data_IF_612300930046
#
_entry.id   IF_612300930046
#
_cell.length_a   1.000
_cell.length_b   1.000
_cell.length_c   1.000
_cell.angle_alpha   90.00
_cell.angle_beta   90.00
_cell.angle_gamma   90.00
#
_symmetry.space_group_name_H-M   'P 1'
#
loop_
_entity.id
_entity.type
_entity.pdbx_description
1 polymer ?
#
# COMPACT_ATOMS: atom_id res chain seq x y z
N UNK A 1 1.48 39.07 2.00
CA UNK A 1 2.41 38.31 2.65
C UNK A 1 3.39 37.93 1.86
N UNK A 2 4.70 37.90 1.89
CA UNK A 2 6.23 37.61 1.21
C UNK A 2 6.34 36.24 1.16
N UNK A 3 6.28 35.35 -0.31
CA UNK A 3 6.27 34.42 -0.67
C UNK A 3 7.86 33.45 -0.01
N UNK A 4 7.35 32.27 0.91
CA UNK A 4 8.03 31.60 1.82
C UNK A 4 8.74 30.56 0.83
N UNK A 5 10.24 31.17 0.50
CA UNK A 5 10.82 29.95 -0.56
C UNK A 5 11.11 28.81 0.96
N UNK A 6 10.89 28.03 0.58
CA UNK A 6 11.11 26.62 1.33
C UNK A 6 12.41 25.88 0.54
N UNK A 7 13.53 25.47 1.44
CA UNK A 7 14.17 25.25 1.03
C UNK A 7 14.37 23.56 0.69
N UNK A 8 12.92 22.84 0.11
CA UNK A 8 12.67 21.85 -0.50
C UNK A 8 11.91 21.89 -1.43
N UNK A 9 12.16 21.23 -2.93
CA UNK A 9 11.29 20.88 -3.86
C UNK A 9 10.37 19.91 -3.75
N UNK A 10 9.05 19.74 -3.51
CA UNK A 10 8.43 18.91 -3.39
C UNK A 10 8.49 17.88 -4.27
N UNK A 11 8.63 18.25 -5.79
CA UNK A 11 8.72 17.61 -6.92
C UNK A 11 9.78 16.38 -6.64
N UNK A 12 10.60 17.34 -7.08
CA UNK A 12 12.26 16.68 -6.60
C UNK A 12 12.34 15.76 -5.76
N UNK A 13 11.44 15.66 -4.40
CA UNK A 13 11.88 14.86 -3.10
C UNK A 13 10.47 13.85 -3.96
N UNK A 14 9.62 14.04 -4.39
CA UNK A 14 8.49 13.16 -4.79
C UNK A 14 9.99 12.53 -5.91
N UNK A 15 10.16 12.73 -6.75
CA UNK A 15 11.11 11.56 -7.96
C UNK A 15 12.18 10.86 -7.13
N UNK A 16 12.72 11.45 -6.08
CA UNK A 16 13.45 10.22 -5.02
C UNK A 16 13.35 9.48 -4.58
N UNK A 17 11.78 9.59 -4.15
CA UNK A 17 11.25 8.79 -3.89
C UNK A 17 10.35 7.88 -4.40
N UNK A 18 10.14 8.08 -5.56
CA UNK A 18 9.47 6.90 -6.85
C UNK A 18 10.96 5.92 -7.07
N UNK A 19 12.07 7.03 -7.08
CA UNK A 19 13.23 6.48 -7.42
C UNK A 19 13.54 4.76 -6.38
N UNK A 20 13.75 5.51 -5.38
CA UNK A 20 13.87 4.93 -4.04
C UNK A 20 12.96 3.25 -3.72
N UNK A 21 11.67 3.54 -4.23
CA UNK A 21 10.51 2.39 -4.20
C UNK A 21 11.18 1.89 -5.34
N UNK A 22 11.75 2.05 -6.49
CA UNK A 22 11.57 1.21 -7.67
C UNK A 22 12.64 0.58 -7.67
N UNK A 23 13.76 0.91 -6.83
CA UNK A 23 14.95 0.50 -6.73
C UNK A 23 14.95 -0.87 -5.66
N UNK A 24 14.02 -0.93 -5.00
CA UNK A 24 13.68 -2.48 -3.69
C UNK A 24 13.23 -3.33 -4.83
N UNK A 25 12.96 -3.37 -6.05
CA UNK A 25 12.60 -4.42 -6.94
C UNK A 25 11.24 -4.82 -6.71
N UNK A 26 10.91 -6.12 -6.33
CA UNK A 26 9.68 -6.79 -6.93
C UNK A 26 9.30 -6.49 -5.06
N UNK A 27 7.78 -5.67 -5.14
CA UNK A 27 7.35 -5.75 -3.60
C UNK A 27 6.19 -6.82 -3.57
N UNK A 28 6.19 -7.00 -2.18
CA UNK A 28 5.41 -7.93 -1.43
C UNK A 28 4.91 -6.78 -0.07
N UNK A 29 3.47 -6.78 -0.70
CA UNK A 29 2.88 -5.64 0.41
C UNK A 29 1.79 -7.13 1.58
N UNK A 30 2.34 -6.63 2.34
CA UNK A 30 1.57 -7.68 3.64
C UNK A 30 0.35 -6.30 4.54
N UNK A 31 -0.61 -6.72 5.00
CA UNK A 31 -1.39 -5.66 5.72
C UNK A 31 -0.83 -6.22 7.02
N UNK A 32 -0.86 -5.32 8.00
CA UNK A 32 -0.09 -5.11 8.80
C UNK A 32 -1.17 -4.08 10.03
N UNK A 33 -2.12 -3.98 9.79
CA UNK A 33 -3.34 -3.26 10.64
C UNK A 33 -3.64 -4.07 11.66
N UNK A 34 -4.13 -4.27 12.74
CA UNK A 34 -4.30 -4.78 14.08
C UNK A 34 -5.37 -5.94 13.80
N UNK A 35 -6.25 -6.10 12.66
CA UNK A 35 -7.11 -7.16 12.60
C UNK A 35 -6.03 -8.48 11.85
N UNK A 36 -5.29 -8.01 11.22
CA UNK A 36 -4.57 -9.40 10.37
C UNK A 36 -3.35 -9.42 10.92
N UNK A 37 -2.51 -8.02 12.02
CA UNK A 37 -2.09 -8.78 13.32
C UNK A 37 -2.49 -10.02 14.04
N UNK A 38 -3.66 -9.80 14.74
CA UNK A 38 -4.22 -10.60 15.46
C UNK A 38 -4.90 -12.04 14.70
N UNK A 39 -4.72 -11.81 13.25
CA UNK A 39 -4.50 -13.25 12.49
C UNK A 39 -3.29 -13.58 11.68
N UNK A 40 -1.92 -13.12 12.50
CA UNK A 40 -0.82 -13.70 12.27
C UNK A 40 0.30 -13.35 11.03
N UNK A 41 -0.42 -12.07 10.89
CA UNK A 41 0.38 -11.08 9.60
C UNK A 41 1.86 -11.35 9.71
N UNK A 42 2.37 -11.39 11.20
CA UNK A 42 3.79 -10.43 11.36
C UNK A 42 4.64 -12.39 11.15
N UNK A 43 3.57 -13.05 11.40
CA UNK A 43 4.12 -14.51 11.18
C UNK A 43 4.77 -14.58 9.52
N UNK A 44 3.82 -14.10 8.72
CA UNK A 44 3.84 -14.19 7.53
C UNK A 44 4.63 -13.24 6.87
N UNK A 45 5.29 -12.06 7.68
CA UNK A 45 5.71 -10.83 7.13
C UNK A 45 7.26 -11.40 7.75
N UNK A 46 7.79 -11.76 8.47
CA UNK A 46 8.49 -12.80 9.01
C UNK A 46 9.16 -14.12 8.02
N UNK A 47 8.19 -14.86 8.03
CA UNK A 47 8.48 -15.91 6.73
C UNK A 47 8.89 -15.70 5.07
N UNK A 48 8.14 -14.24 5.04
CA UNK A 48 8.74 -14.06 3.67
C UNK A 48 9.95 -13.03 3.73
N UNK A 49 10.38 -12.79 5.12
CA UNK A 49 11.72 -12.03 4.71
C UNK A 49 12.85 -13.47 4.87
N UNK A 50 12.73 -14.40 5.51
CA UNK A 50 13.13 -15.50 5.88
C UNK A 50 13.65 -16.10 4.09
N UNK A 51 12.70 -16.27 3.60
CA UNK A 51 12.53 -16.42 2.10
C UNK A 51 13.62 -15.87 1.63
N UNK A 52 12.89 -14.56 2.12
CA UNK A 52 13.65 -13.36 0.80
C UNK A 52 15.16 -12.20 1.53
N UNK A 53 15.27 -12.41 2.40
CA UNK A 53 16.36 -11.58 3.27
C UNK A 53 17.79 -12.24 2.89
N UNK A 54 18.79 -12.03 1.93
CA UNK A 54 19.71 -12.08 1.95
C UNK A 54 20.09 -13.29 0.37
N UNK A 55 19.48 -12.52 -0.59
CA UNK A 55 20.19 -13.65 -1.61
C UNK A 55 20.74 -13.07 -2.63
N UNK A 56 22.46 -12.88 -2.20
CA UNK A 56 23.14 -12.56 -3.29
C UNK A 56 23.63 -14.38 -4.00
N UNK A 57 22.21 -14.35 -4.26
CA UNK A 57 22.74 -15.67 -5.27
C UNK A 57 21.24 -16.38 -6.60
N UNK A 58 20.97 -15.04 -6.80
CA UNK A 58 20.02 -14.85 -7.58
C UNK A 58 20.51 -13.91 -8.73
N UNK A 59 21.34 -14.52 -9.71
CA UNK A 59 21.74 -13.51 -10.61
C UNK A 59 19.99 -13.34 -11.64
N UNK A 60 20.71 -11.87 -11.78
CA UNK A 60 19.54 -10.53 -12.61
C UNK A 60 18.67 -10.49 -12.28
N UNK A 61 17.66 -10.79 -11.74
CA UNK A 61 16.57 -11.14 -11.08
C UNK A 61 16.05 -11.33 -9.35
N UNK A 62 15.72 -10.79 -8.30
CA UNK A 62 14.96 -9.05 -8.19
C UNK A 62 14.86 -9.25 -6.86
N UNK A 63 15.53 -7.63 -6.43
CA UNK A 63 15.60 -7.46 -5.21
C UNK A 63 13.99 -7.61 -4.54
N UNK A 64 13.82 -8.79 -3.72
CA UNK A 64 12.30 -8.72 -3.22
C UNK A 64 12.62 -8.02 -1.68
N UNK A 65 11.37 -7.04 -1.56
CA UNK A 65 10.97 -6.32 -0.57
C UNK A 65 9.74 -6.56 -0.06
N UNK A 66 9.81 -6.73 1.50
CA UNK A 66 8.57 -6.97 2.12
C UNK A 66 7.97 -5.75 2.93
N UNK A 67 6.62 -5.49 2.24
CA UNK A 67 6.63 -3.76 2.80
C UNK A 67 5.26 -4.44 3.82
N UNK A 68 5.54 -3.97 5.43
CA UNK A 68 3.89 -3.82 5.81
C UNK A 68 3.49 -2.61 5.84
N UNK A 69 2.14 -3.35 5.29
CA UNK A 69 1.11 -1.76 5.04
C UNK A 69 0.23 -1.69 5.87
N UNK A 70 -0.38 -0.49 6.14
CA UNK A 70 -1.72 -0.20 7.19
C UNK A 70 -2.66 -1.25 6.86
N UNK A 71 -4.02 -1.24 7.42
CA UNK A 71 -5.10 -1.71 7.60
C UNK A 71 -6.04 -1.50 5.86
N UNK A 72 -6.05 -2.47 5.29
CA UNK A 72 -6.48 -2.39 3.82
C UNK A 72 -8.22 -2.77 4.24
N UNK A 73 -9.09 -2.97 5.29
CA UNK A 73 -10.17 -2.37 5.47
C UNK A 73 -10.97 -4.21 5.27
N UNK A 74 -10.55 -5.08 5.21
CA UNK A 74 -11.05 -6.39 4.57
C UNK A 74 -10.49 -7.08 5.56
N UNK A 75 -11.13 -7.10 6.47
CA UNK A 75 -10.43 -8.00 7.52
C UNK A 75 -11.26 -9.34 8.08
N UNK A 76 -11.61 -9.10 7.42
CA UNK A 76 -12.56 -10.88 7.39
C UNK A 76 -11.69 -11.95 6.26
N UNK A 77 -11.19 -11.30 5.28
CA UNK A 77 -10.06 -12.18 4.25
C UNK A 77 -8.66 -11.60 4.52
N UNK A 78 -8.62 -11.10 6.40
CA UNK A 78 -7.13 -11.18 6.72
C UNK A 78 -6.29 -12.95 7.11
N UNK A 79 -5.28 -12.43 6.83
CA UNK A 79 -4.06 -11.60 6.41
C UNK A 79 -4.43 -11.64 4.76
N UNK A 80 -4.02 -10.67 4.20
CA UNK A 80 -3.81 -9.98 3.09
C UNK A 80 -1.90 -10.03 2.08
N UNK A 81 -2.43 -10.47 0.94
CA UNK A 81 -1.03 -9.90 0.53
C UNK A 81 -0.81 -9.65 -0.66
N UNK A 82 -0.27 -8.58 -1.53
CA UNK A 82 -0.80 -8.01 -2.43
C UNK A 82 0.71 -7.97 -2.96
N UNK A 83 0.84 -8.22 -4.38
CA UNK A 83 2.02 -8.36 -5.47
C UNK A 83 1.85 -7.41 -6.26
N UNK A 84 2.18 -6.18 -6.40
CA UNK A 84 1.55 -4.68 -7.20
C UNK A 84 1.94 -5.16 -8.98
N UNK A 85 2.89 -5.33 -8.89
CA UNK A 85 3.67 -5.58 -10.16
C UNK A 85 3.22 -7.40 -10.86
N UNK A 86 2.61 -8.30 -10.42
CA UNK A 86 1.71 -9.16 -10.50
C UNK A 86 0.50 -9.34 -10.85
N UNK A 87 -0.41 -8.09 -10.01
CA UNK A 87 -1.93 -7.41 -9.89
C UNK A 87 -2.44 -8.65 -9.31
N UNK A 88 -1.63 -9.64 -8.18
CA UNK A 88 -2.69 -10.58 -7.56
C UNK A 88 -2.56 -10.14 -6.26
N UNK A 89 -3.82 -10.40 -5.70
CA UNK A 89 -3.95 -10.08 -4.27
C UNK A 89 -4.20 -11.59 -2.96
N UNK A 90 -3.68 -12.15 -2.55
CA UNK A 90 -4.00 -13.46 -1.56
C UNK A 90 -4.76 -12.74 -0.62
N UNK A 91 -5.42 -13.66 -0.28
CA UNK A 91 -7.09 -13.81 1.03
C UNK A 91 -6.29 -14.80 1.95
N UNK A 92 -6.63 -14.01 3.20
CA UNK A 92 -6.38 -15.98 4.16
C UNK A 92 -5.16 -15.79 4.37
N UNK A 93 -4.22 -15.50 4.36
CA UNK A 93 -2.82 -16.21 4.30
C UNK A 93 -2.63 -16.19 5.21
N UNK A 94 -2.00 -17.95 5.81
CA UNK A 94 -1.19 -18.16 6.60
C UNK A 94 0.38 -18.43 6.38
N UNK A 95 1.06 -18.73 7.46
CA UNK A 95 2.39 -18.64 7.32
C UNK A 95 2.80 -20.21 6.68
N UNK A 96 2.22 -20.73 6.74
CA UNK A 96 2.40 -22.57 6.37
C UNK A 96 2.36 -22.20 4.30
N UNK A 97 1.21 -21.29 3.90
CA UNK A 97 0.96 -20.93 3.29
C UNK A 97 2.14 -19.61 1.63
N UNK A 98 3.25 -19.55 3.05
CA UNK A 98 3.88 -18.26 2.64
C UNK A 98 5.17 -19.37 1.58
N UNK A 99 5.24 -20.36 1.74
CA UNK A 99 6.49 -21.11 0.59
C UNK A 99 5.67 -21.50 -0.43
N UNK A 100 4.56 -21.87 -0.67
CA UNK A 100 3.81 -22.01 -1.72
C UNK A 100 3.50 -20.78 -2.77
N UNK A 101 3.86 -19.70 -2.05
CA UNK A 101 3.55 -18.42 -2.89
C UNK A 101 4.54 -17.60 -3.00
N UNK A 102 5.90 -17.94 -2.42
CA UNK A 102 7.30 -17.68 -2.91
C UNK A 102 7.72 -18.92 -4.17
N UNK A 103 7.40 -19.95 -4.26
CA UNK A 103 7.91 -21.37 -4.75
C UNK A 103 7.14 -20.93 -6.33
N UNK A 104 5.83 -21.07 -5.96
CA UNK A 104 4.89 -20.86 -7.21
C UNK A 104 4.75 -19.97 -7.96
N UNK A 105 4.30 -18.59 -7.05
CA UNK A 105 4.22 -17.62 -7.76
C UNK A 105 5.75 -16.78 -7.76
N UNK A 106 6.20 -16.11 -6.51
CA UNK A 106 7.25 -15.34 -6.97
C UNK A 106 8.45 -15.70 -8.57
N UNK A 107 9.00 -17.32 -7.68
CA UNK A 107 9.87 -17.90 -8.39
C UNK A 107 9.22 -18.28 -9.83
N UNK A 108 8.47 -19.06 -9.78
CA UNK A 108 7.67 -19.50 -11.45
C UNK A 108 6.64 -19.01 -12.14
N UNK A 109 5.86 -17.24 -11.85
CA UNK A 109 4.97 -16.58 -11.97
C UNK A 109 3.76 -17.78 -12.38
N UNK A 110 3.59 -18.46 -11.58
CA UNK A 110 1.98 -18.89 -11.24
C UNK A 110 1.32 -18.72 -10.01
N UNK A 111 -0.11 -18.33 -10.13
CA UNK A 111 -0.58 -17.74 -8.83
C UNK A 111 -1.09 -19.19 -8.40
N UNK A 112 -1.25 -18.69 -6.98
CA UNK A 112 -2.01 -19.99 -5.81
C UNK A 112 -3.28 -19.52 -6.05
N UNK A 113 -3.64 -20.15 -6.60
CA UNK A 113 -5.46 -19.99 -6.80
C UNK A 113 -6.01 -20.48 -5.87
N UNK A 114 -5.66 -21.17 -4.94
CA UNK A 114 -6.92 -21.53 -3.82
C UNK A 114 -6.87 -20.13 -2.73
N UNK A 115 -5.74 -19.34 -2.91
CA UNK A 115 -5.11 -18.11 -2.16
C UNK A 115 -6.03 -16.99 -2.66
N UNK A 116 -6.45 -17.38 -3.67
CA UNK A 116 -7.33 -15.98 -4.77
C UNK A 116 -8.62 -15.84 -3.71
N UNK A 117 -9.10 -14.47 -3.99
CA UNK A 117 -10.66 -14.17 -3.62
C UNK A 117 -11.24 -15.25 -4.38
N UNK A 118 -12.52 -15.80 -3.85
CA UNK A 118 -13.48 -15.97 -4.31
C UNK A 118 -15.21 -15.33 -4.41
N UNK A 119 -15.07 -15.06 -5.72
CA UNK A 119 -16.67 -14.37 -5.62
C UNK A 119 -17.45 -15.04 -5.09
N UNK A 120 -18.15 -14.28 -3.87
CA UNK A 120 -19.20 -15.04 -3.59
C UNK A 120 -20.69 -15.47 -4.44
N UNK A 121 -21.09 -14.29 -5.55
CA UNK A 121 -21.58 -14.42 -6.53
C UNK A 121 -21.41 -15.08 -8.04
N UNK A 122 -20.59 -14.87 -8.50
CA UNK A 122 -19.99 -15.71 -9.72
C UNK A 122 -19.16 -16.98 -9.44
N UNK A 123 -18.45 -17.31 -8.02
CA UNK A 123 -17.55 -18.47 -7.88
C UNK A 123 -16.34 -18.18 -8.39
N UNK A 124 -15.98 -17.16 -9.23
CA UNK A 124 -14.65 -17.21 -9.74
C UNK A 124 -13.57 -16.68 -9.12
N UNK A 125 -12.46 -16.73 -8.91
CA UNK A 125 -11.26 -16.25 -8.32
C UNK A 125 -10.83 -14.28 -8.80
N UNK A 126 -10.72 -14.16 -8.21
CA UNK A 126 -10.56 -12.65 -8.76
C UNK A 126 -8.95 -12.37 -7.86
N UNK A 127 -8.42 -12.09 -8.97
CA UNK A 127 -6.51 -11.87 -8.99
C UNK A 127 -6.41 -10.18 -7.98
N UNK A 128 -7.17 -8.98 -9.11
CA UNK A 128 -6.78 -7.96 -8.52
C UNK A 128 -7.74 -7.26 -7.31
N UNK A 129 -7.06 -6.24 -6.41
CA UNK A 129 -7.87 -6.00 -5.25
C UNK A 129 -8.84 -4.78 -5.89
N UNK A 130 -8.76 -4.27 -7.16
CA UNK A 130 -9.41 -3.85 -7.56
C UNK A 130 -11.00 -4.01 -7.96
N UNK A 131 -10.50 -5.26 -8.57
CA UNK A 131 -11.94 -5.85 -8.97
C UNK A 131 -11.94 -6.95 -7.80
N UNK A 132 -12.40 -7.25 -6.95
CA UNK A 132 -12.68 -7.00 -5.32
C UNK A 132 -14.10 -6.42 -4.95
N UNK A 133 -15.50 -7.39 -5.20
CA UNK A 133 -16.80 -6.36 -4.96
C UNK A 133 -16.80 -5.46 -3.62
N UNK A 134 -16.19 -6.27 -2.60
CA UNK A 134 -15.85 -5.14 -1.71
C UNK A 134 -15.26 -4.00 -1.65
N UNK A 135 -14.45 -4.03 -2.61
CA UNK A 135 -13.42 -2.79 -2.93
C UNK A 135 -13.87 -1.84 -4.40
N UNK A 136 -14.23 -2.13 -5.32
CA UNK A 136 -14.79 -1.70 -6.24
C UNK A 136 -16.15 -0.65 -6.26
N UNK A 137 -16.81 -0.67 -5.33
CA UNK A 137 -17.91 -0.26 -5.31
C UNK A 137 -17.43 1.09 -3.91
N UNK A 138 -16.29 1.00 -3.38
CA UNK A 138 -15.90 1.96 -2.80
C UNK A 138 -15.85 3.50 -3.13
N UNK A 139 -15.40 4.81 -3.21
CA UNK A 139 -14.76 5.99 -3.41
C UNK A 139 -13.67 6.31 -2.28
N UNK A 140 -12.83 5.76 -2.33
CA UNK A 140 -11.55 6.09 -1.32
C UNK A 140 -10.72 7.01 -1.00
N UNK A 141 -11.54 8.23 -1.16
CA UNK A 141 -10.48 9.31 -0.85
C UNK A 141 -9.80 9.63 0.43
N UNK A 142 -9.98 9.42 1.56
CA UNK A 142 -9.23 10.03 2.54
C UNK A 142 -8.50 8.40 2.62
N UNK A 143 -8.88 6.81 2.14
CA UNK A 143 -8.34 5.92 2.04
C UNK A 143 -7.18 5.05 1.25
N UNK A 144 -7.22 6.10 0.10
CA UNK A 144 -6.66 5.68 -1.35
C UNK A 144 -4.96 5.27 -0.90
N UNK A 145 -4.57 5.79 0.46
CA UNK A 145 -2.93 4.87 -0.03
C UNK A 145 -2.95 3.99 1.24
N UNK A 146 -4.33 3.64 1.80
CA UNK A 146 -4.14 2.74 2.60
C UNK A 146 -4.14 0.94 1.87
N UNK A 147 -3.40 0.31 2.35
CA UNK A 147 -2.74 -0.68 1.90
C UNK A 147 -1.41 -1.07 0.60
N UNK A 148 -1.63 0.51 0.53
CA UNK A 148 -0.61 0.46 -0.79
C UNK A 148 0.56 1.09 -0.84
N UNK A 149 1.20 1.77 0.38
CA UNK A 149 1.87 1.96 1.05
C UNK A 149 2.26 1.83 2.41
N UNK A 150 3.57 1.56 2.53
CA UNK A 150 4.49 1.61 4.08
C UNK A 150 4.03 2.31 5.40
N UNK A 151 2.97 2.97 6.13
CA UNK A 151 2.90 3.68 6.83
C UNK A 151 3.60 4.40 7.77
N UNK A 152 5.04 3.63 7.86
CA UNK A 152 6.05 4.10 8.61
C UNK A 152 7.13 4.42 7.38
N UNK A 153 7.33 4.87 6.46
CA UNK A 153 7.95 5.12 5.89
C UNK A 153 7.93 6.57 5.57
N UNK A 154 8.76 7.49 5.51
CA UNK A 154 8.43 8.89 5.00
C UNK A 154 8.46 9.22 3.03
N UNK A 155 9.61 8.24 2.87
CA UNK A 155 9.59 8.67 1.33
C UNK A 155 8.46 7.77 0.66
N UNK A 156 7.49 6.86 1.16
CA UNK A 156 6.85 6.48 0.15
C UNK A 156 5.35 6.92 0.49
N UNK A 157 5.36 8.35 1.44
CA UNK A 157 4.15 9.38 1.91
C UNK A 157 4.31 10.24 1.00
N UNK A 158 5.77 10.65 0.66
CA UNK A 158 6.52 11.92 -0.14
C UNK A 158 5.68 11.10 -1.94
N UNK A 159 5.87 10.42 -2.36
CA UNK A 159 5.50 9.39 -3.28
C UNK A 159 4.61 9.51 -3.65
N UNK A 160 3.50 9.01 -2.97
CA UNK A 160 2.24 9.31 -3.05
C UNK A 160 1.44 10.83 -2.64
N UNK A 161 2.27 11.84 -2.09
CA UNK A 161 2.27 13.15 -2.75
C UNK A 161 1.65 13.55 -1.15
N UNK A 162 1.39 12.94 0.07
CA UNK A 162 0.89 12.64 1.45
C UNK A 162 1.21 14.32 2.07
N UNK A 163 2.71 15.20 1.53
CA UNK A 163 2.80 15.82 1.87
C UNK A 163 2.89 17.51 0.88
N UNK A 164 2.27 16.83 -0.26
CA UNK A 164 2.24 18.25 -1.03
C UNK A 164 1.24 19.15 -0.96
N UNK A 165 0.20 19.01 -0.62
CA UNK A 165 -0.56 20.20 0.30
C UNK A 165 -0.08 21.18 1.15
N UNK A 166 0.62 20.20 1.85
CA UNK A 166 1.25 20.82 3.33
C UNK A 166 2.63 21.97 2.68
N UNK A 167 3.35 21.43 1.85
CA UNK A 167 4.48 22.23 1.00
C UNK A 167 3.76 23.52 0.09
N UNK A 168 2.71 22.86 -0.70
CA UNK A 168 2.20 24.39 -1.29
C UNK A 168 1.52 25.92 -0.32
N UNK A 169 0.97 24.96 0.64
CA UNK A 169 0.41 25.80 1.78
C UNK A 169 1.28 26.72 2.39
N UNK A 170 2.61 26.12 2.44
CA UNK A 170 3.66 26.85 3.38
C UNK A 170 4.35 27.94 2.09
N UNK A 171 3.91 27.31 0.70
CA UNK A 171 5.19 27.92 -0.26
C UNK A 171 4.46 29.54 -0.41
N UNK A 172 2.66 29.18 -0.56
CA UNK A 172 1.74 30.56 -0.79
C UNK A 172 1.59 31.39 0.39
N UNK A 173 2.01 30.97 1.32
CA UNK A 173 2.40 31.48 2.75
C UNK A 173 1.02 32.27 3.19
N UNK A 174 -0.15 31.81 2.70
CA UNK A 174 -1.52 32.42 2.93
C UNK A 174 -2.98 31.85 3.36
N UNK A 175 -2.97 32.70 4.61
CA UNK A 175 -3.47 32.00 5.02
C UNK A 175 -5.81 31.35 4.76
N UNK A 176 -5.57 32.76 4.75
CA UNK A 176 -6.81 33.17 4.18
C UNK A 176 -7.25 32.44 2.83
N UNK A 177 -6.57 31.72 1.92
CA UNK A 177 -6.58 30.83 0.56
C UNK A 177 -6.59 29.52 1.30
N UNK A 178 -6.12 28.85 2.29
CA UNK A 178 -6.91 27.70 2.44
C UNK A 178 -7.96 27.85 3.38
N UNK A 179 -8.15 28.47 4.38
CA UNK A 179 -9.77 28.68 4.67
C UNK A 179 -10.88 28.18 3.87
N UNK A 180 -10.12 29.71 2.23
CA UNK A 180 -11.73 29.53 1.33
C UNK A 180 -11.68 28.05 0.71
N UNK A 181 -10.47 27.83 0.71
CA UNK A 181 -10.51 26.00 0.50
C UNK A 181 -10.63 24.92 0.64
N UNK A 182 -11.20 25.09 2.17
CA UNK A 182 -11.81 24.60 2.57
C UNK A 182 -13.28 24.60 2.72
N UNK A 183 -13.87 25.70 2.91
CA UNK A 183 -15.06 26.20 2.21
C UNK A 183 -15.92 26.03 1.21
N UNK A 184 -15.02 26.12 0.17
CA UNK A 184 -15.12 25.26 -1.00
C UNK A 184 -15.37 24.04 -1.34
N UNK A 185 -14.51 23.51 -0.60
CA UNK A 185 -14.47 22.03 -0.48
C UNK A 185 -16.10 21.62 -0.08
N UNK A 186 -16.45 22.42 0.89
CA UNK A 186 -18.11 21.67 1.42
C UNK A 186 -17.21 20.80 2.07
N UNK A 187 -16.61 20.78 3.31
CA UNK A 187 -16.17 19.46 3.96
C UNK A 187 -16.72 19.94 5.45
N UNK A 188 -17.03 18.92 5.81
CA UNK A 188 -17.80 18.70 7.43
C UNK A 188 -17.17 17.73 8.40
N UNK A 189 -16.90 18.13 9.54
CA UNK A 189 -16.72 17.29 10.74
C UNK A 189 -17.23 15.86 10.88
N UNK A 190 -16.07 15.23 10.54
CA UNK A 190 -16.56 13.77 10.37
C UNK A 190 -16.09 13.03 11.53
N UNK A 191 -16.27 13.88 12.82
CA UNK A 191 -16.52 13.28 14.31
C UNK A 191 -17.32 12.96 14.61
N UNK A 192 -18.92 13.50 14.18
CA UNK A 192 -20.24 12.67 14.06
C UNK A 192 -21.29 13.89 14.23
N UNK A 193 -20.60 15.10 14.32
CA UNK A 193 -21.11 16.54 14.35
C UNK A 193 -22.06 16.87 13.39
N UNK A 194 -20.82 16.77 12.07
CA UNK A 194 -21.56 16.69 10.71
C UNK A 194 -21.03 18.36 10.63
#
# INVERSE_FOLDING_TARGET
MEKTALNIDIKEEQKKAHKLITEQGLRVLVCAGTGCVANGSLNVIEKFKELGADVSVLTDYDKMTIVPTGCHGFCEQGVLVIIPDRHVTYVKVKEKDVEEIYESHIKNNKPVERLLYVDPKTHEHVHKNEEINFYAKQTRTALANCGHINAECLEEAIAVRGYEALANILEENNPDAVIETIEKSGLRGRGGGG
#
